data_IF_182632101663
#
_entry.id   IF_182632101663
#
_cell.length_a   1.000
_cell.length_b   1.000
_cell.length_c   1.000
_cell.angle_alpha   90.00
_cell.angle_beta   90.00
_cell.angle_gamma   90.00
#
_symmetry.space_group_name_H-M   'P 1'
#
loop_
_entity.id
_entity.type
_entity.pdbx_description
1 polymer ?
#
# COMPACT_ATOMS: atom_id res chain seq x y z
N UNK A 1 -7.06 8.53 -8.94
CA UNK A 1 -6.72 7.43 -7.96
C UNK A 1 -8.09 7.31 -6.89
N UNK A 2 -8.57 6.10 -6.79
CA UNK A 2 -9.76 5.57 -6.27
C UNK A 2 -9.72 5.69 -4.68
N UNK A 3 -10.66 5.45 -3.72
CA UNK A 3 -10.71 5.41 -2.30
C UNK A 3 -9.52 4.28 -1.84
N UNK A 4 -8.72 4.36 -1.13
CA UNK A 4 -7.98 3.49 -1.09
C UNK A 4 -8.73 2.45 0.00
N UNK A 5 -8.02 0.75 -0.16
CA UNK A 5 -8.54 -0.17 0.38
C UNK A 5 -8.13 -0.59 1.93
N UNK A 6 -9.08 -0.64 2.59
CA UNK A 6 -9.48 -0.23 4.00
C UNK A 6 -9.11 -2.31 4.58
N UNK A 7 -8.59 -2.80 5.27
CA UNK A 7 -8.38 -4.37 5.79
C UNK A 7 -8.47 -3.74 7.48
N UNK A 8 -9.32 -4.91 8.31
CA UNK A 8 -9.57 -5.30 9.62
C UNK A 8 -8.61 -6.14 10.26
N UNK A 9 -7.61 -5.80 10.87
CA UNK A 9 -6.92 -6.38 12.10
C UNK A 9 -7.78 -6.72 13.29
N UNK A 10 -8.21 -8.18 13.78
CA UNK A 10 -9.05 -8.70 14.85
C UNK A 10 -7.73 -8.51 15.96
N UNK A 11 -7.45 -7.88 17.06
CA UNK A 11 -7.15 -8.31 18.04
C UNK A 11 -8.48 -8.34 19.20
N UNK A 12 -7.46 -9.64 19.91
CA UNK A 12 -7.75 -10.33 20.94
C UNK A 12 -6.91 -9.77 22.10
N UNK A 13 -8.25 -9.08 23.23
CA UNK A 13 -7.00 -8.56 24.62
C UNK A 13 -7.53 -9.79 25.52
N UNK A 14 -6.54 -10.41 26.31
CA UNK A 14 -7.13 -10.98 27.99
C UNK A 14 -8.03 -10.03 28.52
N UNK A 15 -9.42 -10.46 29.50
CA UNK A 15 -10.21 -9.24 30.21
C UNK A 15 -8.86 -9.75 31.75
N UNK A 16 -9.41 -8.60 32.27
CA UNK A 16 -8.82 -8.75 33.68
C UNK A 16 -8.98 -9.41 34.37
N UNK A 17 -8.48 -10.13 34.88
CA UNK A 17 -8.47 -11.44 36.05
C UNK A 17 -8.95 -12.56 35.43
N UNK A 18 -8.96 -12.88 34.40
CA UNK A 18 -9.06 -14.13 32.74
C UNK A 18 -7.74 -14.85 32.79
N UNK A 19 -8.21 -16.22 32.55
CA UNK A 19 -7.42 -17.09 32.30
C UNK A 19 -7.11 -17.14 30.70
N UNK A 20 -5.54 -17.22 29.88
CA UNK A 20 -6.14 -17.62 28.77
C UNK A 20 -6.22 -19.24 28.54
N UNK A 21 -7.04 -19.34 27.54
CA UNK A 21 -7.88 -20.32 27.12
C UNK A 21 -6.16 -21.59 25.99
N UNK A 22 -6.25 -22.68 26.65
CA UNK A 22 -4.88 -22.91 25.39
C UNK A 22 -5.44 -24.84 25.04
N UNK A 23 -5.86 -25.33 23.75
CA UNK A 23 -5.79 -23.96 22.48
C UNK A 23 -6.32 -22.81 22.54
N UNK A 24 -6.17 -21.52 21.67
CA UNK A 24 -6.67 -20.71 21.63
C UNK A 24 -8.04 -20.99 20.91
N UNK A 25 -9.31 -20.18 21.45
CA UNK A 25 -10.36 -20.47 21.09
C UNK A 25 -11.34 -19.62 21.13
N UNK A 26 -12.21 -18.91 20.09
CA UNK A 26 -12.72 -17.62 20.27
C UNK A 26 -14.08 -17.52 21.22
N UNK A 27 -13.63 -16.58 22.57
CA UNK A 27 -14.32 -16.69 23.29
C UNK A 27 -14.97 -15.16 23.87
N UNK A 28 -15.82 -14.47 23.73
CA UNK A 28 -16.31 -13.01 23.95
C UNK A 28 -16.23 -13.39 25.58
N UNK A 29 -16.57 -14.24 26.52
CA UNK A 29 -16.58 -14.48 28.06
C UNK A 29 -15.21 -13.92 28.69
N UNK A 30 -14.03 -14.56 27.41
CA UNK A 30 -13.05 -14.43 28.32
C UNK A 30 -11.65 -13.01 27.87
N UNK A 31 -12.27 -12.85 26.67
CA UNK A 31 -11.60 -11.77 25.50
C UNK A 31 -12.14 -10.88 24.86
N UNK A 32 -11.79 -9.32 24.83
CA UNK A 32 -12.47 -8.39 24.29
C UNK A 32 -11.59 -8.21 22.73
N UNK A 33 -12.83 -7.88 22.24
CA UNK A 33 -12.72 -8.13 20.58
C UNK A 33 -12.45 -6.51 19.96
N UNK A 34 -11.58 -5.97 19.76
CA UNK A 34 -11.29 -4.94 18.59
C UNK A 34 -11.65 -5.06 16.98
N UNK A 35 -11.98 -4.36 16.32
CA UNK A 35 -12.25 -4.38 14.83
C UNK A 35 -11.87 -3.11 14.26
N UNK A 36 -10.77 -2.75 14.39
CA UNK A 36 -10.48 -1.37 13.41
C UNK A 36 -10.05 -1.54 12.34
N UNK A 37 -11.00 -0.71 11.14
CA UNK A 37 -10.48 -0.29 9.54
C UNK A 37 -9.25 0.29 9.78
N UNK A 38 -7.99 -0.28 9.03
CA UNK A 38 -6.99 0.56 8.53
C UNK A 38 -6.77 0.67 7.52
N UNK A 39 -6.16 1.94 7.09
CA UNK A 39 -6.05 2.17 6.19
C UNK A 39 -4.77 1.39 5.19
N UNK A 40 -4.85 0.00 3.87
CA UNK A 40 -3.86 -0.30 3.98
C UNK A 40 -3.34 0.33 2.61
N UNK A 41 -1.71 0.60 3.33
CA UNK A 41 -0.46 1.26 2.42
C UNK A 41 0.20 0.42 1.88
N UNK A 42 0.13 -0.72 2.12
CA UNK A 42 1.03 -2.08 1.14
C UNK A 42 0.59 -1.90 -0.53
N UNK A 43 -0.76 -1.27 -1.27
CA UNK A 43 -0.79 -1.32 -2.01
C UNK A 43 -0.16 -0.77 -3.49
N UNK A 44 0.29 -0.76 -3.92
CA UNK A 44 0.79 -0.34 -5.16
C UNK A 44 -0.34 1.16 -5.76
N UNK A 45 0.06 2.13 -5.22
CA UNK A 45 -0.06 3.56 -5.90
C UNK A 45 0.35 3.60 -7.43
N UNK A 46 0.81 3.20 -8.48
CA UNK A 46 0.97 3.36 -9.90
C UNK A 46 -0.57 4.37 -10.23
N UNK A 47 -0.02 5.21 -10.98
CA UNK A 47 -0.36 5.74 -12.17
C UNK A 47 -0.57 5.71 -13.50
N UNK A 48 -0.68 5.66 -15.02
CA UNK A 48 -0.61 6.20 -15.75
C UNK A 48 -0.87 6.92 -16.23
N UNK A 49 0.54 7.63 -16.73
CA UNK A 49 0.24 9.46 -17.13
C UNK A 49 0.86 9.46 -18.42
N UNK A 50 0.08 10.37 -19.30
CA UNK A 50 0.95 10.07 -20.78
C UNK A 50 2.07 10.04 -21.39
N UNK A 51 2.88 10.72 -20.33
CA UNK A 51 4.31 10.32 -20.76
C UNK A 51 5.13 8.98 -20.73
N UNK A 52 4.18 7.80 -20.23
CA UNK A 52 4.78 6.62 -19.64
C UNK A 52 4.22 5.86 -21.65
N UNK A 53 3.93 6.55 -22.69
CA UNK A 53 3.59 5.98 -23.54
C UNK A 53 4.48 5.81 -24.06
N UNK A 54 6.06 6.50 -23.79
CA UNK A 54 7.33 6.59 -24.61
C UNK A 54 8.29 5.92 -23.35
N UNK A 55 9.29 5.51 -23.14
CA UNK A 55 10.62 5.65 -22.36
C UNK A 55 11.57 7.07 -22.01
N UNK A 56 11.91 7.58 -21.70
CA UNK A 56 12.76 8.74 -21.28
C UNK A 56 13.80 8.19 -22.32
N UNK A 57 15.02 8.89 -23.22
CA UNK A 57 15.86 9.55 -23.53
C UNK A 57 16.74 9.59 -22.61
N UNK A 58 17.94 8.48 -23.20
CA UNK A 58 18.99 8.48 -21.75
C UNK A 58 19.58 10.21 -22.17
N UNK A 59 20.39 10.34 -21.11
CA UNK A 59 20.64 11.87 -21.16
C UNK A 59 21.86 12.16 -22.08
N UNK A 60 22.81 10.93 -21.67
CA UNK A 60 24.01 11.07 -22.38
C UNK A 60 23.78 10.95 -23.71
N UNK A 61 22.38 10.01 -24.33
CA UNK A 61 22.17 9.76 -26.39
C UNK A 61 21.72 11.65 -26.60
N UNK A 62 20.74 12.04 -25.52
CA UNK A 62 20.54 13.76 -25.68
C UNK A 62 21.98 14.21 -26.06
N UNK A 63 22.61 14.19 -25.02
CA UNK A 63 23.85 15.13 -24.93
C UNK A 63 25.05 14.82 -26.28
N UNK A 64 24.71 13.99 -27.02
CA UNK A 64 25.62 13.50 -28.18
C UNK A 64 25.02 13.86 -29.29
N UNK A 65 24.28 14.33 -29.17
CA UNK A 65 23.46 14.83 -30.59
C UNK A 65 22.11 15.97 -30.32
N UNK A 66 23.02 17.42 -30.52
CA UNK A 66 21.51 18.53 -30.53
C UNK A 66 20.70 18.35 -31.46
N UNK A 67 20.56 17.63 -32.11
CA UNK A 67 19.08 18.05 -33.11
C UNK A 67 17.92 16.61 -32.65
N UNK A 68 18.35 15.80 -31.41
CA UNK A 68 17.69 14.80 -30.56
C UNK A 68 16.55 15.61 -29.69
N UNK A 69 15.71 15.68 -29.83
CA UNK A 69 14.19 15.83 -28.95
C UNK A 69 14.30 15.38 -27.86
N UNK A 70 13.81 15.29 -26.56
CA UNK A 70 13.38 14.29 -25.04
C UNK A 70 11.55 13.92 -25.68
N UNK A 71 11.83 12.91 -25.49
CA UNK A 71 10.35 12.12 -25.48
C UNK A 71 9.07 13.50 -24.54
N UNK A 72 7.81 13.44 -24.96
CA UNK A 72 7.01 14.37 -24.19
C UNK A 72 6.61 13.94 -22.57
N UNK A 73 6.77 15.07 -21.79
CA UNK A 73 6.58 15.08 -20.69
C UNK A 73 7.73 14.40 -19.79
N UNK A 74 8.94 14.01 -20.42
CA UNK A 74 10.11 13.88 -19.83
C UNK A 74 11.36 15.10 -19.80
N UNK A 75 11.93 15.89 -19.18
CA UNK A 75 12.92 16.82 -18.84
C UNK A 75 14.74 16.67 -19.07
#
# INVERSE_FOLDING_TARGET
>A
LGRGIKIIIPEATLKAGASPNVPYVHDKAVYDYSYAPIDNTEIETRTWVDKMYFMPISRDELNRNELLVQNPGYN
#
